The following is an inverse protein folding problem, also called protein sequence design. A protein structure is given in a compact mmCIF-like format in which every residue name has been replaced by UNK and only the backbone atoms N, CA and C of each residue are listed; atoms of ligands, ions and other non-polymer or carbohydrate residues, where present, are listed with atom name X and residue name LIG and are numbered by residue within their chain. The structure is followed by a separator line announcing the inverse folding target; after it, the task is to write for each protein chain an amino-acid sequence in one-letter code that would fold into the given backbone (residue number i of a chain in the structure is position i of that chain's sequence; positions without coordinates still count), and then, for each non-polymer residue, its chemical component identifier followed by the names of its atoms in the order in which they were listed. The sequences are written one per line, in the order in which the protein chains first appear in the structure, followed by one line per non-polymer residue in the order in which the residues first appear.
data_IF_945526820560
#
_entry.id   IF_945526820560
#
_cell.length_a   1.000
_cell.length_b   1.000
_cell.length_c   1.000
_cell.angle_alpha   90.00
_cell.angle_beta   90.00
_cell.angle_gamma   90.00
#
_symmetry.space_group_name_H-M   'P 1'
#
loop_
_entity.id
_entity.type
_entity.pdbx_description
1 polymer ?
#
# COMPACT_ATOMS: atom_id res chain seq x y z
N UNK A 1 -14.12 -43.73 9.66
CA UNK A 1 -14.88 -42.04 9.57
C UNK A 1 -13.39 -41.62 9.70
N UNK A 2 -12.56 -40.28 8.84
CA UNK A 2 -12.00 -39.12 9.18
C UNK A 2 -12.80 -38.25 9.64
N UNK A 3 -12.90 -37.59 11.25
CA UNK A 3 -13.07 -36.82 11.36
C UNK A 3 -12.92 -36.41 13.11
N UNK A 4 -13.02 -35.34 13.29
CA UNK A 4 -13.11 -35.26 15.13
C UNK A 4 -14.04 -36.14 15.67
N UNK A 5 -14.47 -36.48 15.50
CA UNK A 5 -15.73 -37.61 15.82
C UNK A 5 -15.45 -39.00 16.61
N UNK A 6 -16.04 -38.74 17.54
CA UNK A 6 -15.36 -40.33 18.27
C UNK A 6 -16.37 -41.34 17.98
N UNK A 7 -15.97 -42.48 18.56
CA UNK A 7 -16.26 -43.74 18.50
C UNK A 7 -17.37 -44.46 19.22
N UNK A 8 -18.41 -44.92 18.97
CA UNK A 8 -19.40 -45.62 20.26
C UNK A 8 -18.01 -46.45 21.40
N UNK A 9 -18.82 -45.94 22.37
CA UNK A 9 -18.13 -46.50 23.87
C UNK A 9 -19.23 -47.32 24.36
N UNK A 10 -18.25 -48.89 24.82
CA UNK A 10 -19.02 -49.50 25.07
C UNK A 10 -18.75 -49.51 27.45
N UNK A 11 -19.25 -49.54 27.87
CA UNK A 11 -18.93 -49.50 29.55
C UNK A 11 -19.77 -50.68 30.05
N UNK A 12 -18.73 -51.49 30.66
CA UNK A 12 -19.63 -52.56 32.08
C UNK A 12 -19.82 -51.89 32.84
N UNK A 13 -20.73 -51.90 33.45
CA UNK A 13 -21.78 -51.45 34.78
C UNK A 13 -22.08 -53.21 35.40
N UNK A 14 -21.87 -52.95 36.62
CA UNK A 14 -21.81 -54.31 37.48
C UNK A 14 -22.07 -55.54 36.23
N UNK A 15 -21.52 -56.10 35.96
CA UNK A 15 -21.81 -57.15 34.98
C UNK A 15 -22.49 -56.67 33.67
N UNK A 16 -22.99 -55.79 33.31
CA UNK A 16 -24.24 -55.47 32.21
C UNK A 16 -23.02 -54.25 31.39
N UNK A 17 -23.14 -54.73 30.15
CA UNK A 17 -22.55 -54.09 28.77
C UNK A 17 -23.27 -52.89 28.32
N UNK A 18 -23.36 -51.92 28.69
CA UNK A 18 -24.21 -50.42 28.22
C UNK A 18 -23.53 -50.10 27.18
N UNK A 19 -24.72 -50.10 26.07
CA UNK A 19 -23.60 -49.13 24.88
C UNK A 19 -23.79 -47.55 24.85
N UNK A 20 -23.01 -46.85 24.68
CA UNK A 20 -23.44 -45.47 24.33
C UNK A 20 -22.93 -45.19 22.95
N UNK A 21 -23.90 -44.68 22.14
CA UNK A 21 -23.14 -44.38 21.03
C UNK A 21 -22.28 -42.79 21.00
N UNK A 22 -21.53 -42.52 20.19
CA UNK A 22 -21.04 -41.68 19.80
C UNK A 22 -21.88 -40.68 19.38
N UNK A 23 -22.66 -40.80 18.34
CA UNK A 23 -23.85 -40.03 17.36
C UNK A 23 -25.10 -40.66 17.21
N UNK A 24 -25.95 -39.93 17.07
CA UNK A 24 -27.33 -40.09 16.36
C UNK A 24 -27.48 -40.97 14.67
N UNK A 25 -28.74 -41.49 14.74
CA UNK A 25 -28.75 -41.45 13.06
C UNK A 25 -28.49 -40.69 11.67
N UNK A 26 -28.76 -39.33 12.72
CA UNK A 26 -28.51 -37.99 11.99
C UNK A 26 -26.89 -37.52 11.69
N UNK A 27 -26.12 -38.52 12.61
CA UNK A 27 -24.65 -37.85 12.28
C UNK A 27 -24.25 -36.83 13.60
N UNK A 28 -25.29 -36.63 13.98
CA UNK A 28 -24.77 -35.41 15.59
C UNK A 28 -25.10 -36.14 17.30
N UNK A 29 -24.96 -35.33 17.74
CA UNK A 29 -24.84 -35.80 19.22
C UNK A 29 -26.58 -35.82 19.59
N UNK A 30 -26.86 -36.97 20.45
CA UNK A 30 -27.64 -37.10 20.87
C UNK A 30 -28.08 -36.86 22.29
N UNK A 31 -29.09 -35.99 23.41
CA UNK A 31 -29.81 -36.39 24.31
C UNK A 31 -29.83 -37.84 24.70
N UNK A 32 -30.33 -38.93 23.96
CA UNK A 32 -30.90 -39.99 24.10
C UNK A 32 -32.76 -39.72 24.38
N UNK A 33 -33.33 -40.44 24.61
CA UNK A 33 -34.81 -40.27 24.87
C UNK A 33 -35.03 -40.46 26.52
N UNK A 34 -35.71 -39.56 26.92
CA UNK A 34 -35.80 -39.29 28.73
C UNK A 34 -36.69 -39.73 29.02
N UNK A 35 -37.70 -40.73 27.98
CA UNK A 35 -38.99 -41.43 28.26
C UNK A 35 -38.31 -42.81 28.06
N UNK A 36 -37.35 -43.19 27.24
CA UNK A 36 -37.37 -44.34 26.47
C UNK A 36 -35.79 -44.72 27.17
N UNK A 37 -35.50 -45.64 28.42
CA UNK A 37 -33.83 -45.51 28.65
C UNK A 37 -33.17 -46.71 27.37
N UNK A 38 -33.52 -47.42 27.07
CA UNK A 38 -33.12 -48.06 25.77
C UNK A 38 -32.40 -46.67 24.98
N UNK A 39 -32.86 -45.96 24.57
CA UNK A 39 -31.73 -44.82 23.71
C UNK A 39 -31.64 -43.82 24.15
N UNK A 40 -29.65 -44.05 24.54
CA UNK A 40 -28.77 -43.65 25.51
C UNK A 40 -28.58 -42.37 24.53
N UNK A 41 -28.11 -41.81 25.24
CA UNK A 41 -27.55 -40.25 25.04
C UNK A 41 -25.95 -40.27 24.43
N UNK A 42 -25.45 -39.33 23.70
CA UNK A 42 -24.58 -39.52 23.23
C UNK A 42 -22.62 -39.73 24.31
N UNK A 43 -22.31 -40.11 23.91
CA UNK A 43 -20.75 -40.30 25.13
C UNK A 43 -19.79 -39.25 24.12
N UNK A 44 -19.27 -38.95 24.71
CA UNK A 44 -18.01 -37.19 24.53
C UNK A 44 -16.95 -38.18 25.28
N UNK A 45 -15.45 -38.68 24.84
CA UNK A 45 -14.81 -39.26 25.21
C UNK A 45 -13.96 -37.99 25.87
N UNK A 46 -13.59 -37.59 26.86
CA UNK A 46 -12.64 -36.43 27.55
C UNK A 46 -11.86 -36.23 27.08
N UNK A 47 -11.05 -37.21 26.31
CA UNK A 47 -9.87 -36.51 25.21
C UNK A 47 -10.51 -35.88 23.91
N UNK A 48 -11.78 -36.66 23.73
CA UNK A 48 -12.21 -35.07 22.23
C UNK A 48 -12.15 -33.90 22.49
N UNK A 49 -12.56 -33.73 24.08
CA UNK A 49 -13.34 -32.46 24.23
C UNK A 49 -11.68 -31.49 24.64
N UNK A 50 -11.03 -32.33 25.22
CA UNK A 50 -9.27 -31.81 25.68
C UNK A 50 -8.64 -31.30 23.90
N UNK A 51 -8.93 -32.31 22.92
CA UNK A 51 -8.43 -31.87 21.53
C UNK A 51 -8.71 -30.99 21.41
N UNK A 52 -10.44 -30.41 21.04
CA UNK A 52 -10.70 -29.22 21.30
C UNK A 52 -10.47 -28.03 21.34
N UNK A 53 -10.14 -27.89 23.38
CA UNK A 53 -9.50 -26.93 23.88
C UNK A 53 -8.31 -26.99 23.54
N UNK A 54 -7.37 -27.71 23.57
CA UNK A 54 -5.54 -27.63 23.03
C UNK A 54 -5.30 -27.04 21.34
N UNK A 55 -6.45 -27.07 20.83
CA UNK A 55 -6.53 -26.49 19.15
C UNK A 55 -7.31 -25.20 19.08
N UNK A 56 -7.90 -25.00 20.42
CA UNK A 56 -8.07 -23.24 20.30
C UNK A 56 -7.62 -22.91 21.42
N UNK A 57 -6.81 -23.36 22.16
CA UNK A 57 -5.54 -22.92 22.93
C UNK A 57 -4.32 -22.51 22.18
N UNK A 58 -4.18 -23.08 21.18
CA UNK A 58 -2.76 -23.12 20.19
C UNK A 58 -3.17 -22.26 19.45
N UNK A 59 -4.32 -21.85 18.56
CA UNK A 59 -4.81 -21.09 18.13
C UNK A 59 -4.51 -19.36 18.89
N UNK A 60 -5.27 -19.40 20.01
CA UNK A 60 -4.87 -18.39 20.77
C UNK A 60 -3.76 -17.83 20.72
N UNK A 61 -2.72 -18.91 21.09
CA UNK A 61 -0.98 -18.47 21.81
C UNK A 61 -1.04 -17.87 20.11
N UNK A 62 -0.85 -18.46 19.12
CA UNK A 62 -0.21 -18.63 17.72
C UNK A 62 -0.62 -17.44 17.64
N UNK A 63 -1.59 -16.52 17.84
CA UNK A 63 -2.45 -14.63 17.93
C UNK A 63 -1.74 -14.32 18.57
N UNK A 64 -0.97 -14.58 19.74
CA UNK A 64 -0.23 -13.95 20.85
C UNK A 64 -1.22 -13.09 21.96
N UNK A 65 -1.96 -14.29 22.05
CA UNK A 65 -3.07 -13.75 23.32
C UNK A 65 -2.92 -15.47 24.21
N UNK A 66 -3.11 -15.19 25.46
CA UNK A 66 -3.34 -15.96 26.63
C UNK A 66 -4.11 -16.58 26.37
N UNK A 67 -4.96 -17.68 26.64
CA UNK A 67 -5.80 -18.38 26.63
C UNK A 67 -6.58 -18.20 27.95
N UNK A 68 -7.84 -17.97 27.95
CA UNK A 68 -8.77 -17.50 28.82
C UNK A 68 -10.43 -18.09 28.86
N UNK A 69 -10.52 -19.33 29.76
CA UNK A 69 -11.72 -20.25 29.92
C UNK A 69 -12.85 -19.28 30.59
N UNK A 70 -12.67 -18.09 31.13
CA UNK A 70 -14.16 -17.03 31.20
C UNK A 70 -14.03 -16.01 30.34
N UNK A 71 -13.42 -15.97 28.92
CA UNK A 71 -13.47 -14.79 28.09
C UNK A 71 -14.39 -15.40 27.03
N UNK A 72 -15.83 -14.54 26.93
CA UNK A 72 -16.26 -14.93 25.40
C UNK A 72 -15.97 -14.36 24.39
N UNK A 73 -15.33 -13.54 24.14
CA UNK A 73 -14.71 -12.71 23.03
C UNK A 73 -13.21 -13.09 22.51
N UNK A 74 -12.59 -14.12 23.53
CA UNK A 74 -11.06 -14.25 23.00
C UNK A 74 -11.18 -14.86 21.63
N UNK A 75 -11.93 -15.97 21.38
CA UNK A 75 -11.74 -16.70 20.11
C UNK A 75 -11.87 -15.42 18.77
N UNK A 76 -12.69 -14.72 19.16
CA UNK A 76 -13.19 -13.55 17.94
C UNK A 76 -11.44 -12.76 17.99
N UNK A 77 -11.10 -12.06 19.24
CA UNK A 77 -10.29 -11.21 19.40
C UNK A 77 -8.71 -12.07 18.91
N UNK A 78 -8.74 -13.09 18.53
CA UNK A 78 -7.24 -14.12 17.68
C UNK A 78 -7.80 -13.90 16.41
N UNK A 79 -9.19 -14.35 15.85
CA UNK A 79 -9.55 -14.26 14.18
C UNK A 79 -8.99 -12.56 13.80
N UNK A 80 -9.51 -12.00 14.79
CA UNK A 80 -9.43 -10.28 14.31
C UNK A 80 -7.73 -10.10 14.22
N UNK A 81 -6.77 -10.28 14.88
CA UNK A 81 -5.87 -10.40 14.90
C UNK A 81 -5.04 -10.79 14.25
N UNK A 82 -5.33 -12.21 13.84
CA UNK A 82 -5.09 -13.01 12.59
C UNK A 82 -4.95 -12.66 11.52
N UNK A 83 -6.01 -11.67 11.34
CA UNK A 83 -6.57 -11.27 9.34
C UNK A 83 -5.90 -9.81 9.49
N UNK A 84 -5.52 -9.33 10.66
CA UNK A 84 -4.81 -8.21 10.63
C UNK A 84 -3.24 -8.12 10.10
N UNK A 85 -3.24 -9.51 11.10
CA UNK A 85 -1.35 -9.30 10.84
C UNK A 85 -1.07 -10.34 9.70
N UNK A 86 -2.53 -10.69 8.79
CA UNK A 86 -2.38 -10.90 7.25
C UNK A 86 -1.96 -10.13 6.24
N UNK A 87 -3.17 -9.07 6.51
CA UNK A 87 -3.79 -8.33 5.38
C UNK A 87 -2.76 -6.82 5.69
N UNK A 88 -2.25 -6.45 6.71
CA UNK A 88 -2.03 -5.50 7.43
C UNK A 88 -0.62 -5.85 8.37
N UNK A 89 0.20 -6.71 8.29
CA UNK A 89 1.24 -6.90 9.07
C UNK A 89 1.95 -5.23 9.51
N UNK A 90 2.63 -5.54 10.46
CA UNK A 90 3.55 -4.43 11.18
C UNK A 90 4.76 -4.13 10.01
N UNK A 91 4.56 -2.71 10.06
CA UNK A 91 5.10 -2.18 8.78
C UNK A 91 4.82 -2.30 7.25
N UNK A 92 3.53 -2.51 7.13
CA UNK A 92 2.49 -2.10 5.93
C UNK A 92 2.58 -0.74 6.03
N UNK A 93 2.25 0.15 4.72
CA UNK A 93 1.59 1.29 4.40
C UNK A 93 0.53 1.32 3.50
N UNK A 94 -0.37 1.92 4.18
CA UNK A 94 -1.72 2.44 3.81
C UNK A 94 -1.39 3.72 2.69
N UNK A 95 -2.33 4.24 1.32
CA UNK A 95 -2.59 5.01 1.16
C UNK A 95 -3.72 5.92 0.98
N UNK A 96 -4.50 6.66 1.63
CA UNK A 96 -5.30 7.50 1.52
C UNK A 96 -5.42 8.26 0.47
N UNK A 97 -6.68 8.53 -0.62
CA UNK A 97 -6.80 9.25 -1.69
C UNK A 97 -7.87 10.57 -0.31
N UNK A 98 -7.17 11.46 -0.97
CA UNK A 98 -8.65 12.54 -0.33
C UNK A 98 -9.73 12.43 -1.00
N UNK A 99 -10.56 13.00 -0.22
CA UNK A 99 -11.86 13.58 -1.26
C UNK A 99 -12.23 14.23 -2.03
N UNK A 100 -12.76 14.39 -3.26
CA UNK A 100 -13.07 15.56 -4.39
C UNK A 100 -12.68 17.01 -3.84
N UNK A 101 -12.96 17.33 -2.48
CA UNK A 101 -12.74 18.55 -1.81
C UNK A 101 -11.10 18.84 -1.25
N UNK A 102 -10.50 17.75 -1.67
CA UNK A 102 -9.24 17.69 -0.74
C UNK A 102 -8.99 17.65 0.90
N UNK A 103 -10.21 17.18 1.69
CA UNK A 103 -10.63 16.35 2.92
C UNK A 103 -9.89 15.01 3.18
N UNK A 104 -9.60 14.73 3.99
CA UNK A 104 -9.42 13.32 4.09
C UNK A 104 -10.76 13.10 5.53
N UNK A 105 -11.34 11.97 5.26
CA UNK A 105 -12.34 11.44 5.93
C UNK A 105 -11.52 10.52 6.88
N UNK A 106 -11.79 11.03 8.36
CA UNK A 106 -11.53 10.09 9.39
C UNK A 106 -12.29 8.81 9.65
N UNK A 107 -13.41 8.43 9.37
CA UNK A 107 -14.00 7.16 9.31
C UNK A 107 -13.37 6.19 8.05
N UNK A 108 -12.13 6.97 6.91
CA UNK A 108 -11.33 5.75 6.02
C UNK A 108 -10.17 5.76 6.51
N UNK A 109 -9.59 6.18 8.01
CA UNK A 109 -8.20 6.35 8.01
C UNK A 109 -8.31 4.63 8.59
N UNK A 110 -6.64 4.16 8.37
CA UNK A 110 -6.32 2.84 8.75
C UNK A 110 -6.40 2.34 10.06
N UNK A 111 -6.48 3.27 11.08
CA UNK A 111 -7.11 2.73 12.76
C UNK A 111 -8.94 2.55 12.33
N UNK A 112 -9.29 3.00 12.19
CA UNK A 112 -10.62 2.51 11.64
C UNK A 112 -11.38 1.93 10.80
N UNK A 113 -10.82 1.40 9.54
CA UNK A 113 -11.03 0.43 8.81
C UNK A 113 -10.19 -1.25 9.16
N UNK A 114 -9.02 -0.93 10.10
CA UNK A 114 -8.29 -2.32 10.25
C UNK A 114 -8.16 -2.77 11.76
N UNK A 115 -7.95 -1.22 12.29
CA UNK A 115 -7.51 -1.24 13.71
C UNK A 115 -6.34 -1.43 13.54
N UNK A 116 -5.71 -1.32 15.27
CA UNK A 116 -3.89 -1.06 15.16
C UNK A 116 -3.82 0.22 15.42
N UNK A 117 -2.20 0.49 15.42
CA UNK A 117 -1.44 2.21 15.58
C UNK A 117 -1.08 2.43 14.43
N UNK A 118 -1.51 3.04 13.66
CA UNK A 118 -1.15 3.43 12.29
C UNK A 118 -0.15 5.46 12.77
N UNK A 119 0.94 5.46 12.04
CA UNK A 119 1.53 6.66 11.58
C UNK A 119 1.79 7.56 10.29
N UNK A 120 1.55 8.39 10.34
CA UNK A 120 1.33 9.29 9.48
C UNK A 120 3.07 9.51 8.85
N UNK A 121 3.38 9.19 7.76
CA UNK A 121 4.68 9.13 6.89
C UNK A 121 4.56 10.12 5.74
N UNK A 122 5.69 10.66 6.09
CA UNK A 122 6.02 11.79 4.82
C UNK A 122 5.10 13.10 4.37
N UNK A 123 4.38 13.57 5.60
CA UNK A 123 3.13 13.92 5.55
C UNK A 123 3.60 15.36 5.77
N UNK A 124 5.17 16.14 6.00
CA UNK A 124 5.80 17.16 6.04
C UNK A 124 6.81 17.07 4.45
N UNK A 125 7.00 16.03 3.80
CA UNK A 125 8.13 15.89 2.81
C UNK A 125 8.08 16.83 1.47
N UNK A 126 6.42 16.59 1.30
CA UNK A 126 6.14 17.31 -0.19
C UNK A 126 7.05 16.18 -1.27
N UNK A 127 6.49 14.98 -1.21
CA UNK A 127 7.52 14.30 -2.16
C UNK A 127 6.68 13.29 -3.17
N UNK A 128 7.36 12.90 -4.36
CA UNK A 128 7.22 12.39 -5.07
C UNK A 128 6.72 10.92 -4.84
N UNK A 129 6.51 9.87 -5.98
CA UNK A 129 6.89 8.49 -5.40
C UNK A 129 7.36 7.89 -6.93
N UNK A 130 8.11 7.69 -6.86
CA UNK A 130 8.64 6.77 -7.96
C UNK A 130 9.63 5.15 -7.48
N UNK A 131 9.20 4.59 -8.79
CA UNK A 131 9.58 2.93 -9.43
C UNK A 131 11.65 3.24 -8.79
N UNK A 132 11.80 1.68 -8.82
CA UNK A 132 13.39 1.82 -9.15
C UNK A 132 13.81 1.54 -10.30
N UNK A 133 15.20 1.91 -10.42
CA UNK A 133 15.54 1.96 -11.53
C UNK A 133 16.78 2.58 -11.97
N UNK A 134 18.16 2.83 -13.10
CA UNK A 134 18.92 3.08 -12.65
C UNK A 134 19.49 4.90 -12.49
N UNK A 135 18.63 5.29 -13.16
CA UNK A 135 18.62 6.50 -12.24
C UNK A 135 17.68 6.85 -11.30
N UNK A 136 16.47 6.10 -10.83
CA UNK A 136 16.46 6.22 -9.63
C UNK A 136 17.03 5.60 -8.05
N UNK A 137 18.78 5.31 -9.04
CA UNK A 137 19.25 5.26 -7.51
C UNK A 137 20.26 6.16 -7.09
N UNK A 138 20.12 7.61 -8.31
CA UNK A 138 21.19 8.08 -8.17
C UNK A 138 21.04 9.26 -7.11
N UNK A 139 22.06 9.23 -6.23
CA UNK A 139 21.95 11.01 -5.30
C UNK A 139 21.35 10.83 -4.34
N UNK A 140 20.80 9.46 -3.68
CA UNK A 140 19.84 9.34 -2.49
C UNK A 140 20.41 9.33 -1.31
N UNK A 141 19.50 10.03 -0.36
CA UNK A 141 20.05 10.00 0.94
C UNK A 141 18.86 10.01 2.41
N UNK A 142 19.07 9.23 3.22
CA UNK A 142 17.94 8.84 3.40
C UNK A 142 16.76 8.39 2.75
N UNK A 143 16.67 7.76 2.30
CA UNK A 143 15.34 7.01 0.64
C UNK A 143 15.26 8.39 -0.29
N UNK A 144 15.54 9.62 0.45
CA UNK A 144 15.15 10.67 -0.35
C UNK A 144 16.48 11.20 -1.91
N UNK A 145 15.96 11.77 -3.03
CA UNK A 145 16.11 11.67 -3.80
C UNK A 145 15.49 13.30 -4.13
N UNK A 146 16.59 13.96 -3.90
CA UNK A 146 16.64 15.67 -4.08
C UNK A 146 15.91 15.60 -5.17
N UNK A 147 15.44 17.42 -5.53
CA UNK A 147 14.77 17.38 -7.20
C UNK A 147 16.11 18.13 -7.79
N UNK A 148 15.73 17.89 -9.05
CA UNK A 148 17.09 17.61 -9.96
C UNK A 148 16.67 19.00 -11.35
N UNK A 149 16.40 19.80 -11.13
CA UNK A 149 16.00 21.08 -12.19
C UNK A 149 17.40 21.66 -13.17
N UNK A 150 17.63 21.20 -13.90
CA UNK A 150 18.54 21.91 -15.23
C UNK A 150 18.23 23.15 -14.77
N UNK A 151 19.45 24.31 -14.25
CA UNK A 151 19.81 25.59 -14.63
C UNK A 151 19.34 26.03 -16.01
N UNK A 152 18.58 26.71 -16.27
CA UNK A 152 18.35 26.79 -17.43
C UNK A 152 18.22 28.40 -17.41
N UNK A 153 19.82 29.10 -17.91
CA UNK A 153 20.01 30.34 -18.18
C UNK A 153 20.57 30.51 -19.54
N UNK A 154 20.35 31.85 -19.75
CA UNK A 154 21.47 32.54 -20.67
C UNK A 154 20.50 33.63 -21.15
N UNK A 155 21.88 34.39 -21.80
CA UNK A 155 21.27 36.10 -22.33
C UNK A 155 21.21 36.45 -23.17
N UNK A 156 20.45 37.70 -23.46
CA UNK A 156 20.31 37.67 -25.01
C UNK A 156 20.93 39.27 -24.83
N UNK A 157 21.80 39.54 -26.14
CA UNK A 157 22.33 40.49 -26.01
C UNK A 157 21.50 41.94 -27.13
N UNK A 158 21.44 42.88 -26.62
CA UNK A 158 20.96 44.40 -27.22
C UNK A 158 21.74 45.03 -27.69
N UNK A 159 21.62 45.90 -29.09
CA UNK A 159 22.40 46.48 -29.24
C UNK A 159 21.76 48.34 -29.67
N UNK A 160 21.84 49.41 -29.38
CA UNK A 160 21.66 50.40 -29.88
C UNK A 160 21.60 50.53 -30.95
N UNK A 161 21.21 51.07 -32.09
CA UNK A 161 21.38 52.32 -33.21
C UNK A 161 20.99 53.36 -32.76
N UNK A 162 21.11 54.26 -33.63
CA UNK A 162 20.87 55.68 -33.79
C UNK A 162 19.07 55.99 -33.79
N UNK A 163 18.34 55.05 -34.47
CA UNK A 163 16.71 54.66 -34.06
C UNK A 163 16.16 53.46 -34.19
N UNK A 164 16.76 52.42 -33.78
CA UNK A 164 16.18 51.21 -33.38
C UNK A 164 17.07 50.41 -32.38
N UNK A 165 16.48 49.43 -31.79
CA UNK A 165 17.27 47.89 -30.98
C UNK A 165 17.40 47.03 -31.64
N UNK A 166 18.99 46.37 -31.93
CA UNK A 166 18.78 45.10 -32.37
C UNK A 166 19.48 44.13 -31.30
N UNK A 167 19.26 43.10 -31.65
CA UNK A 167 19.44 41.63 -30.95
C UNK A 167 20.84 41.16 -31.71
N UNK A 168 21.68 41.08 -31.03
CA UNK A 168 22.90 40.83 -31.49
C UNK A 168 23.18 39.35 -31.36
N UNK A 169 23.33 38.88 -30.16
CA UNK A 169 23.50 37.36 -29.93
C UNK A 169 22.77 36.78 -28.60
N UNK A 170 22.49 35.53 -28.78
CA UNK A 170 22.19 35.14 -27.20
C UNK A 170 23.28 34.10 -26.91
N UNK A 171 23.18 33.78 -25.90
CA UNK A 171 24.48 32.75 -24.70
C UNK A 171 23.07 31.60 -23.97
N UNK A 172 23.84 30.77 -23.64
CA UNK A 172 22.77 29.94 -22.92
C UNK A 172 22.03 28.88 -23.86
N UNK A 173 20.91 28.78 -23.12
CA UNK A 173 19.49 28.41 -24.01
C UNK A 173 19.20 29.29 -24.96
N UNK A 174 19.70 30.48 -24.88
CA UNK A 174 19.03 31.54 -26.14
C UNK A 174 20.21 31.43 -27.01
N UNK A 175 19.54 31.82 -28.68
CA UNK A 175 20.36 31.71 -29.50
C UNK A 175 19.10 32.98 -31.10
N UNK A 176 19.88 33.43 -31.87
CA UNK A 176 19.36 34.11 -32.64
C UNK A 176 19.23 33.25 -33.92
N UNK A 177 17.84 33.14 -34.61
CA UNK A 177 17.90 32.63 -35.36
C UNK A 177 17.87 33.94 -36.64
N UNK A 178 18.95 33.79 -37.46
CA UNK A 178 19.22 34.90 -38.50
C UNK A 178 17.97 34.41 -39.62
N UNK A 179 17.16 34.59 -39.39
CA UNK A 179 15.69 34.62 -40.05
C UNK A 179 15.87 36.01 -41.03
N UNK A 180 16.73 36.80 -42.12
CA UNK A 180 16.96 37.78 -42.65
C UNK A 180 15.68 37.80 -43.45
N UNK A 181 14.77 38.54 -43.15
CA UNK A 181 14.02 39.02 -44.53
C UNK A 181 13.72 40.59 -44.14
N UNK A 182 14.79 41.63 -44.92
CA UNK A 182 14.57 42.97 -45.15
C UNK A 182 12.93 43.42 -46.10
N UNK A 183 12.01 43.39 -45.14
CA UNK A 183 11.13 43.88 -44.95
C UNK A 183 10.81 45.46 -46.03
N UNK A 184 10.67 45.94 -46.97
CA UNK A 184 10.86 47.64 -47.06
C UNK A 184 9.19 47.94 -47.01
N UNK A 185 8.86 48.70 -45.78
CA UNK A 185 7.97 48.95 -45.96
C UNK A 185 7.60 50.37 -46.48
N UNK A 186 6.59 49.91 -47.34
CA UNK A 186 6.22 51.21 -48.53
C UNK A 186 5.64 52.76 -48.49
N UNK A 187 5.56 52.62 -47.04
CA UNK A 187 4.79 54.19 -46.78
C UNK A 187 6.05 54.94 -45.93
N UNK A 188 7.07 54.07 -45.27
CA UNK A 188 8.08 54.56 -44.22
C UNK A 188 9.61 54.53 -45.23
N UNK A 189 9.60 54.03 -46.03
CA UNK A 189 10.97 53.63 -46.80
C UNK A 189 11.89 53.10 -45.78
N UNK A 190 11.55 52.86 -44.40
CA UNK A 190 12.37 52.06 -43.55
C UNK A 190 12.12 50.20 -43.36
N UNK A 191 13.80 49.93 -43.40
CA UNK A 191 14.08 48.67 -43.75
C UNK A 191 13.24 47.78 -42.14
N UNK A 192 12.62 47.08 -42.30
CA UNK A 192 12.44 46.26 -40.78
C UNK A 192 12.93 44.79 -41.32
N UNK A 193 13.89 44.64 -40.40
CA UNK A 193 14.80 43.83 -39.49
C UNK A 193 13.79 42.45 -38.52
N UNK A 194 13.17 41.47 -39.09
CA UNK A 194 12.78 40.73 -37.98
C UNK A 194 13.82 39.77 -37.82
N UNK A 195 13.76 39.50 -36.01
CA UNK A 195 15.10 38.53 -35.44
C UNK A 195 13.69 37.80 -34.70
N UNK A 196 14.30 36.51 -34.62
CA UNK A 196 13.93 35.24 -34.47
C UNK A 196 14.82 35.18 -32.77
N UNK A 197 13.89 34.94 -31.63
CA UNK A 197 14.62 34.29 -30.35
C UNK A 197 14.70 32.68 -31.09
N UNK A 198 15.45 31.89 -30.80
CA UNK A 198 16.06 30.59 -30.35
C UNK A 198 15.86 30.44 -28.88
N UNK A 199 14.78 29.90 -28.09
CA UNK A 199 15.17 29.16 -27.03
C UNK A 199 15.51 27.38 -27.24
N UNK A 200 16.81 26.76 -27.04
CA UNK A 200 17.02 25.31 -27.22
C UNK A 200 17.85 25.13 -25.44
N UNK A 201 16.86 24.40 -24.99
CA UNK A 201 17.47 23.69 -23.72
C UNK A 201 18.55 22.62 -24.02
N UNK A 202 18.45 22.43 -25.22
CA UNK A 202 19.68 21.16 -25.43
C UNK A 202 21.14 21.58 -24.79
N UNK A 203 21.60 22.80 -24.74
CA UNK A 203 22.77 23.58 -24.94
C UNK A 203 23.34 23.51 -23.87
N UNK A 204 22.78 23.08 -22.66
CA UNK A 204 22.92 23.28 -21.40
C UNK A 204 23.99 21.70 -20.78
N UNK A 205 25.25 22.44 -20.44
CA UNK A 205 25.57 20.94 -19.29
C UNK A 205 24.55 20.56 -18.47
N UNK A 206 24.39 19.56 -18.77
CA UNK A 206 23.46 18.73 -17.67
C UNK A 206 23.62 18.40 -16.41
N UNK A 207 22.88 19.28 -14.96
CA UNK A 207 23.29 18.70 -13.77
C UNK A 207 23.08 17.15 -13.62
N UNK A 208 22.24 16.77 -13.76
CA UNK A 208 22.33 15.11 -14.11
C UNK A 208 21.18 14.80 -15.40
N UNK A 209 21.51 13.57 -15.55
CA UNK A 209 20.93 12.62 -16.53
C UNK A 209 19.50 12.85 -16.65
N UNK A 210 18.72 13.48 -15.96
CA UNK A 210 17.75 13.63 -15.94
C UNK A 210 17.09 14.81 -15.32
N UNK A 211 15.59 15.56 -15.82
CA UNK A 211 14.98 16.70 -14.68
C UNK A 211 13.71 15.77 -14.29
N UNK A 212 13.96 15.90 -12.80
CA UNK A 212 13.11 15.21 -11.76
C UNK A 212 12.43 16.08 -11.03
N UNK A 213 12.14 16.01 -9.87
CA UNK A 213 11.10 16.11 -8.69
C UNK A 213 11.54 15.49 -7.02
N UNK A 214 11.77 15.90 -6.40
CA UNK A 214 12.13 15.60 -4.92
C UNK A 214 11.14 14.38 -4.93
N UNK A 215 11.76 13.06 -4.64
CA UNK A 215 11.02 12.05 -4.86
C UNK A 215 11.68 11.05 -3.45
N UNK A 216 10.44 9.90 -3.11
CA UNK A 216 11.03 8.68 -2.31
C UNK A 216 11.20 7.12 -3.22
N UNK A 217 11.50 6.67 -2.95
CA UNK A 217 11.76 4.93 -3.90
C UNK A 217 10.45 4.31 -3.29
N UNK A 218 10.07 3.25 -4.29
CA UNK A 218 8.76 2.42 -4.52
C UNK A 218 9.02 1.18 -4.98
N UNK A 219 8.70 0.50 -4.23
CA UNK A 219 8.43 -0.74 -5.28
C UNK A 219 7.10 -1.36 -5.44
N UNK A 220 6.83 -2.07 -6.67
CA UNK A 220 5.67 -2.30 -6.71
C UNK A 220 5.91 -4.11 -6.89
N UNK A 221 4.74 -4.80 -6.51
CA UNK A 221 4.87 -6.10 -6.85
C UNK A 221 3.44 -6.77 -7.44
N UNK A 222 3.49 -7.36 -8.48
CA UNK A 222 2.23 -8.26 -8.55
C UNK A 222 2.74 -9.47 -8.07
N UNK A 223 1.16 -9.89 -7.71
CA UNK A 223 1.11 -11.34 -7.20
C UNK A 223 1.02 -12.03 -8.40
N UNK A 224 1.49 -13.03 -8.88
CA UNK A 224 1.23 -13.87 -9.64
C UNK A 224 1.00 -15.06 -9.74
N UNK A 225 1.24 -15.63 -8.60
CA UNK A 225 0.33 -16.92 -7.84
C UNK A 225 -0.01 -16.68 -6.34
#
# INVERSE_FOLDING_TARGET
MSGLYPVDQDINIFGEIIKFPSMGSDGKFTNGDFTDPKKPASFIPAETINLIIDNLNNLIKYCGLEPNNTSETQLKEAIDKLILNKSCPIGSTYIQFAEDDGTFDASKSPEKLFGGTWQLKYNTESVFFRTEGSLSEEGRSNGIQQDAMQKLTGTIHTYNTQNHKIIMDGTGCFSIESGGGYGSNSDTGLLQVSQGVKFDNSKRARTSTENRTKNRKIRIYKRIA
#
